data_IF_713118140109
#
_entry.id   IF_713118140109
#
_cell.length_a   1.000
_cell.length_b   1.000
_cell.length_c   1.000
_cell.angle_alpha   90.00
_cell.angle_beta   90.00
_cell.angle_gamma   90.00
#
_symmetry.space_group_name_H-M   'P 1'
#
loop_
_entity.id
_entity.type
_entity.pdbx_description
1 polymer ?
#
# COMPACT_ATOMS: atom_id res chain seq x y z
N UNK A 1 23.82 8.95 -12.30
CA UNK A 1 23.03 8.82 -10.95
C UNK A 1 21.42 9.33 -11.83
N UNK A 2 21.26 7.79 -11.51
CA UNK A 2 19.52 7.98 -12.15
C UNK A 2 18.49 8.34 -11.53
N UNK A 3 18.15 8.97 -11.37
CA UNK A 3 16.40 9.73 -11.02
C UNK A 3 15.72 8.84 -11.72
N UNK A 4 14.91 8.03 -11.19
CA UNK A 4 13.70 7.12 -11.57
C UNK A 4 12.76 8.04 -11.32
N UNK A 5 12.49 8.74 -12.08
CA UNK A 5 11.13 9.87 -12.71
C UNK A 5 10.39 9.65 -12.68
N UNK A 6 9.52 8.28 -11.44
CA UNK A 6 8.43 8.65 -11.88
C UNK A 6 7.40 9.04 -10.60
N UNK A 7 6.72 10.27 -11.14
CA UNK A 7 6.28 11.14 -10.89
C UNK A 7 4.82 10.17 -10.73
N UNK A 8 4.60 9.24 -10.17
CA UNK A 8 3.05 8.57 -10.07
C UNK A 8 2.59 8.54 -8.68
N UNK A 9 1.41 8.64 -8.54
CA UNK A 9 1.02 8.49 -7.27
C UNK A 9 0.65 7.32 -6.61
N UNK A 10 1.17 7.38 -5.27
CA UNK A 10 0.80 5.85 -4.52
C UNK A 10 -0.87 5.91 -4.01
N UNK A 11 -1.43 4.36 -4.44
CA UNK A 11 -2.52 4.37 -4.18
C UNK A 11 -2.48 3.81 -2.24
N UNK A 12 -1.78 3.85 -1.42
CA UNK A 12 -1.84 3.16 -0.85
C UNK A 12 -2.14 3.44 0.65
N UNK A 13 -2.80 4.98 0.88
CA UNK A 13 -2.85 5.70 1.70
C UNK A 13 -4.17 6.95 1.35
N UNK A 14 -5.19 6.65 1.25
CA UNK A 14 -6.06 7.95 1.15
C UNK A 14 -7.03 8.74 2.48
N UNK A 15 -7.14 10.15 2.78
CA UNK A 15 -7.94 9.89 3.46
C UNK A 15 -9.02 11.16 2.78
N UNK A 16 -10.27 10.64 2.92
CA UNK A 16 -11.20 11.43 1.85
C UNK A 16 -12.60 11.76 2.65
N UNK A 17 -13.41 12.37 2.13
CA UNK A 17 -15.16 12.73 2.42
C UNK A 17 -15.73 11.46 1.96
N UNK A 18 -16.77 11.56 2.52
CA UNK A 18 -17.81 10.67 2.10
C UNK A 18 -18.81 11.25 1.31
N UNK A 19 -19.23 11.11 0.22
CA UNK A 19 -19.84 11.74 -1.34
C UNK A 19 -20.22 10.93 -2.71
N UNK A 20 -21.00 11.39 -3.33
CA UNK A 20 -21.45 10.33 -4.28
C UNK A 20 -20.14 10.64 -5.29
N UNK A 21 -19.27 12.00 -5.64
CA UNK A 21 -18.39 12.38 -6.42
C UNK A 21 -17.30 11.68 -6.14
N UNK A 22 -16.95 11.10 -4.91
CA UNK A 22 -15.92 10.14 -4.23
C UNK A 22 -16.25 9.02 -4.21
N UNK A 23 -17.35 8.49 -4.07
CA UNK A 23 -17.67 7.35 -4.51
C UNK A 23 -18.06 6.72 -5.69
N UNK A 24 -18.07 7.60 -6.93
CA UNK A 24 -18.05 7.44 -8.23
C UNK A 24 -16.17 7.06 -8.67
N UNK A 25 -14.95 7.98 -7.92
CA UNK A 25 -14.14 7.69 -8.47
C UNK A 25 -13.96 6.20 -7.85
N UNK A 26 -13.76 5.85 -6.86
CA UNK A 26 -13.75 4.74 -6.23
C UNK A 26 -14.09 3.32 -6.87
N UNK A 27 -15.56 3.91 -7.16
CA UNK A 27 -16.06 2.73 -7.45
C UNK A 27 -15.40 2.55 -9.25
N UNK A 28 -14.92 3.49 -9.84
CA UNK A 28 -14.73 3.36 -11.23
C UNK A 28 -12.82 2.76 -10.66
N UNK A 29 -12.23 3.67 -9.63
CA UNK A 29 -10.67 2.63 -9.30
C UNK A 29 -10.85 1.20 -9.32
N UNK A 30 -11.73 0.81 -8.42
CA UNK A 30 -11.96 -0.40 -8.27
C UNK A 30 -12.15 -1.66 -10.00
N UNK A 31 -13.38 -0.92 -10.47
CA UNK A 31 -13.40 -1.58 -11.73
C UNK A 31 -12.14 -1.16 -12.86
N UNK A 32 -10.87 -0.49 -12.98
CA UNK A 32 -9.99 -0.67 -13.63
C UNK A 32 -8.53 -1.68 -13.18
N UNK A 33 -8.86 -1.59 -11.27
CA UNK A 33 -8.36 -2.67 -11.00
C UNK A 33 -8.53 -3.87 -11.12
N UNK A 34 -9.76 -4.19 -11.02
CA UNK A 34 -10.06 -5.69 -11.32
C UNK A 34 -10.01 -6.17 -12.71
N UNK A 35 -9.50 -5.18 -13.79
CA UNK A 35 -8.97 -5.70 -15.06
C UNK A 35 -7.41 -5.40 -15.26
N UNK A 36 -6.59 -5.06 -13.82
CA UNK A 36 -5.39 -4.42 -14.38
C UNK A 36 -4.83 -4.91 -12.83
N UNK A 37 -5.33 -5.58 -12.33
CA UNK A 37 -4.91 -6.32 -10.76
C UNK A 37 -3.42 -5.30 -10.52
N UNK A 38 -2.24 -6.64 -9.96
CA UNK A 38 -1.20 -5.96 -10.04
C UNK A 38 -0.23 -4.83 -10.61
N UNK A 39 -1.13 -4.04 -11.27
CA UNK A 39 -0.58 -2.52 -11.36
C UNK A 39 -1.59 -1.88 -11.33
N UNK A 40 -1.76 -1.90 -9.65
CA UNK A 40 -2.83 -0.81 -9.39
C UNK A 40 -2.48 0.88 -9.61
N UNK A 41 -1.36 1.78 -9.58
CA UNK A 41 -1.12 2.68 -10.01
C UNK A 41 -0.89 3.09 -11.64
N UNK A 42 -1.78 2.37 -12.63
CA UNK A 42 -2.12 2.49 -13.56
C UNK A 42 -3.22 2.88 -13.58
N UNK A 43 -4.28 1.77 -12.94
CA UNK A 43 -5.82 1.84 -12.32
C UNK A 43 -6.13 3.26 -11.88
N UNK A 44 -5.45 3.60 -10.70
CA UNK A 44 -5.75 4.81 -9.94
C UNK A 44 -5.37 6.20 -11.33
N UNK A 45 -4.59 6.31 -11.94
CA UNK A 45 -4.56 7.37 -12.95
C UNK A 45 -5.36 7.55 -14.01
N UNK A 46 -6.23 6.40 -14.50
CA UNK A 46 -6.93 6.62 -15.49
C UNK A 46 -8.45 6.60 -14.80
N UNK A 47 -8.52 6.19 -13.38
CA UNK A 47 -9.57 6.52 -12.40
C UNK A 47 -9.67 7.61 -12.51
N UNK A 48 -8.98 8.60 -11.77
CA UNK A 48 -8.25 10.17 -11.55
C UNK A 48 -8.35 10.77 -13.07
N UNK A 49 -8.32 10.52 -14.10
CA UNK A 49 -8.72 11.10 -15.73
C UNK A 49 -10.07 11.22 -16.08
N UNK A 50 -10.66 10.12 -15.28
CA UNK A 50 -11.97 9.62 -15.79
C UNK A 50 -13.19 10.59 -14.82
N UNK A 51 -12.28 10.19 -13.61
CA UNK A 51 -13.36 10.83 -12.22
C UNK A 51 -12.35 12.01 -11.60
N UNK A 52 -12.47 13.26 -12.24
CA UNK A 52 -11.53 13.80 -11.44
C UNK A 52 -11.92 14.83 -9.94
N UNK A 53 -10.97 14.66 -9.42
CA UNK A 53 -10.97 15.43 -8.00
C UNK A 53 -10.26 16.23 -7.84
N UNK A 54 -10.40 16.85 -6.90
CA UNK A 54 -9.71 18.01 -5.82
C UNK A 54 -8.62 17.09 -5.29
N UNK A 55 -7.13 16.49 -5.48
CA UNK A 55 -6.49 16.10 -4.56
C UNK A 55 -5.25 17.38 -3.99
N UNK A 56 -5.46 16.72 -2.61
CA UNK A 56 -4.21 16.96 -1.84
C UNK A 56 -2.91 16.32 -1.55
N UNK A 57 -1.77 16.10 -1.79
CA UNK A 57 -0.65 15.28 -1.36
C UNK A 57 -0.04 15.16 -0.55
N UNK A 58 0.08 14.01 0.03
CA UNK A 58 0.93 13.63 1.02
C UNK A 58 2.04 13.00 0.83
N UNK A 59 3.69 13.82 1.42
CA UNK A 59 4.55 13.39 1.08
C UNK A 59 5.26 11.96 1.51
N UNK A 60 6.04 11.66 1.47
CA UNK A 60 6.44 10.08 1.77
C UNK A 60 6.20 9.61 2.96
N UNK A 61 6.61 11.14 4.18
CA UNK A 61 6.09 10.59 5.90
C UNK A 61 4.95 9.90 6.03
N UNK A 62 3.95 10.19 5.04
CA UNK A 62 2.81 9.78 5.31
C UNK A 62 2.34 8.25 4.81
N UNK A 63 3.17 7.23 3.68
CA UNK A 63 2.87 6.31 3.48
C UNK A 63 4.59 5.82 2.78
N UNK A 64 5.33 5.67 3.78
CA UNK A 64 6.64 6.03 3.97
C UNK A 64 7.43 4.40 3.59
N UNK A 65 7.96 4.22 2.25
CA UNK A 65 8.80 3.31 1.54
C UNK A 65 10.34 3.34 1.86
N UNK A 66 10.81 2.62 2.62
CA UNK A 66 12.19 2.71 2.81
C UNK A 66 13.18 3.43 1.33
N UNK A 67 13.21 2.49 0.83
CA UNK A 67 13.79 3.12 -0.41
C UNK A 67 13.74 4.90 -0.91
N UNK A 68 12.79 5.40 -0.53
CA UNK A 68 11.99 6.44 -0.82
C UNK A 68 12.72 7.80 0.21
N UNK A 69 13.18 6.77 1.73
CA UNK A 69 13.03 7.31 2.65
C UNK A 69 14.40 8.56 3.51
N UNK A 70 15.37 8.54 2.42
CA UNK A 70 16.63 8.75 2.75
C UNK A 70 15.77 10.25 2.86
N UNK A 71 16.46 10.79 4.40
CA UNK A 71 16.21 12.28 4.61
C UNK A 71 14.55 12.44 5.37
N UNK A 72 13.65 11.72 5.27
CA UNK A 72 12.19 11.52 5.52
C UNK A 72 12.23 10.99 6.83
N UNK A 73 11.40 11.47 7.94
CA UNK A 73 11.13 11.28 9.05
C UNK A 73 9.71 10.81 9.09
N UNK A 74 9.50 9.69 9.31
CA UNK A 74 7.61 8.92 9.09
C UNK A 74 6.79 9.29 10.09
N UNK A 75 6.02 9.44 9.67
CA UNK A 75 4.84 9.48 10.66
C UNK A 75 4.12 8.36 11.17
N UNK A 76 4.96 7.09 11.02
CA UNK A 76 3.96 6.08 11.23
C UNK A 76 3.48 5.11 10.58
N UNK A 77 3.76 5.32 9.49
CA UNK A 77 2.95 4.28 8.55
C UNK A 77 4.03 3.74 7.68
N UNK A 78 3.88 2.90 8.00
CA UNK A 78 5.36 2.04 6.62
C UNK A 78 4.74 1.10 5.97
N UNK A 79 5.15 1.86 4.06
CA UNK A 79 4.73 0.75 3.12
C UNK A 79 5.78 -0.28 2.82
N UNK A 80 5.07 -1.14 2.81
CA UNK A 80 6.00 -2.42 2.55
C UNK A 80 5.74 -2.88 1.04
N UNK A 81 5.62 -2.47 -0.21
CA UNK A 81 5.35 -2.84 -1.89
C UNK A 81 6.10 -4.35 -1.68
N UNK A 82 4.89 -5.55 -2.14
CA UNK A 82 5.37 -6.83 -2.35
C UNK A 82 5.91 -7.65 -0.87
N UNK A 83 5.90 -7.13 -0.22
CA UNK A 83 6.21 -7.66 1.15
C UNK A 83 5.31 -7.89 2.08
N UNK A 84 4.48 -7.64 1.62
CA UNK A 84 2.77 -7.71 2.58
C UNK A 84 2.50 -9.66 2.57
N UNK A 85 3.42 -9.82 4.20
CA UNK A 85 3.05 -10.84 5.02
C UNK A 85 2.65 -12.11 3.74
N UNK A 86 3.77 -12.65 3.96
CA UNK A 86 3.62 -14.29 3.70
C UNK A 86 2.85 -15.20 4.29
N UNK A 87 1.96 -14.63 5.64
CA UNK A 87 0.92 -15.02 6.38
C UNK A 87 -0.17 -15.81 5.56
N UNK A 88 -0.33 -17.10 5.47
CA UNK A 88 -1.04 -17.64 4.97
C UNK A 88 -2.13 -18.29 6.01
N UNK A 89 -3.12 -17.51 6.71
CA UNK A 89 -4.17 -18.38 7.68
C UNK A 89 -4.87 -17.77 8.54
N UNK A 90 -5.61 -17.97 9.46
CA UNK A 90 -5.89 -17.15 10.56
C UNK A 90 -4.79 -16.89 11.50
N UNK A 91 -4.77 -15.65 12.04
CA UNK A 91 -4.33 -15.63 13.18
C UNK A 91 -4.74 -15.29 14.52
N UNK A 92 -4.92 -15.72 16.09
CA UNK A 92 -5.68 -15.45 16.89
C UNK A 92 -4.96 -14.43 17.66
N UNK A 93 -5.96 -13.54 18.01
CA UNK A 93 -5.87 -11.82 18.65
C UNK A 93 -5.71 -10.99 18.05
N UNK A 94 -5.51 -9.85 18.13
CA UNK A 94 -4.83 -8.37 17.56
C UNK A 94 -3.95 -8.80 16.93
N UNK A 95 -3.80 -8.09 15.88
CA UNK A 95 -2.55 -8.55 15.01
C UNK A 95 -1.18 -7.82 15.37
N UNK A 96 -1.61 -6.81 16.80
CA UNK A 96 -0.44 -6.49 17.33
C UNK A 96 -0.06 -6.83 18.69
N UNK A 97 -0.87 -7.94 18.86
CA UNK A 97 -0.50 -8.90 20.22
C UNK A 97 0.75 -9.50 19.81
N UNK A 98 1.29 -9.88 21.02
CA UNK A 98 3.29 -10.15 21.05
C UNK A 98 2.47 -11.91 20.75
N UNK A 99 1.65 -12.54 20.62
CA UNK A 99 1.01 -13.95 20.19
C UNK A 99 1.15 -13.99 18.91
N UNK A 100 0.55 -13.06 18.22
CA UNK A 100 0.33 -12.72 16.89
C UNK A 100 1.96 -12.77 16.00
N UNK A 101 2.49 -12.04 16.97
CA UNK A 101 4.32 -11.56 16.60
C UNK A 101 4.70 -13.13 16.50
N UNK A 102 4.69 -13.39 17.66
CA UNK A 102 5.22 -14.62 17.64
C UNK A 102 4.86 -15.59 16.58
N UNK A 103 3.71 -15.99 16.21
CA UNK A 103 3.21 -16.85 15.04
C UNK A 103 4.34 -16.31 13.70
N UNK A 104 3.88 -14.72 13.89
CA UNK A 104 4.87 -14.36 12.16
C UNK A 104 6.64 -15.04 12.16
N UNK A 105 7.25 -14.98 13.69
CA UNK A 105 8.44 -15.04 13.63
C UNK A 105 8.92 -16.68 13.31
N UNK A 106 8.06 -17.56 13.85
CA UNK A 106 7.77 -19.17 14.00
C UNK A 106 7.67 -19.26 12.07
N UNK A 107 6.31 -18.79 10.95
CA UNK A 107 6.55 -18.78 9.99
C UNK A 107 7.62 -18.59 8.90
N UNK A 108 8.04 -17.56 9.93
CA UNK A 108 9.46 -16.69 8.76
C UNK A 108 10.84 -17.16 8.97
N UNK A 109 11.11 -18.04 10.15
CA UNK A 109 12.13 -18.97 10.41
C UNK A 109 11.88 -19.93 9.74
N UNK A 110 10.70 -20.75 9.66
CA UNK A 110 10.62 -22.05 8.74
C UNK A 110 10.80 -22.02 7.25
N UNK A 111 10.34 -20.61 6.86
CA UNK A 111 10.62 -20.52 5.49
C UNK A 111 12.04 -20.25 4.89
N UNK A 112 13.02 -19.64 6.02
CA UNK A 112 14.21 -19.34 5.84
C UNK A 112 14.90 -20.81 5.89
N UNK A 113 14.29 -21.61 6.69
CA UNK A 113 15.28 -23.16 6.74
C UNK A 113 14.76 -24.54 5.59
N UNK A 114 13.98 -23.35 4.79
CA UNK A 114 13.17 -24.49 3.44
C UNK A 114 14.20 -24.02 2.09
N UNK A 115 14.83 -22.76 2.75
CA UNK A 115 15.44 -22.15 1.67
C UNK A 115 16.72 -22.28 1.18
N UNK A 116 17.65 -22.77 1.83
CA UNK A 116 18.94 -24.33 1.78
C UNK A 116 18.43 -25.26 1.49
#
# INVERSE_FOLDING_TARGET
>A
MHTLHTLQYNGGVWAFGRNERIARFFRRWQAEWEVHAQRDQGALIRAMYAEPLRVWLLGNEWNTFERYSKGVTTAGLMHYPGDARRWKGMINGRIDSPQAWAAVQRYTSERKGQRK
#
